data_IF_002479041120
#
_entry.id   IF_002479041120
#
_cell.length_a   1.000
_cell.length_b   1.000
_cell.length_c   1.000
_cell.angle_alpha   90.00
_cell.angle_beta   90.00
_cell.angle_gamma   90.00
#
_symmetry.space_group_name_H-M   'P 1'
#
loop_
_entity.id
_entity.type
_entity.pdbx_description
1 polymer ?
#
# COMPACT_ATOMS: atom_id res chain seq x y z
N UNK A 1 -13.39 -14.29 -16.68
CA UNK A 1 -14.33 -14.90 -17.38
C UNK A 1 -13.65 -16.01 -17.84
N UNK A 2 -14.38 -17.51 -17.25
CA UNK A 2 -13.36 -19.02 -17.83
C UNK A 2 -14.79 -19.38 -18.53
N UNK A 3 -13.94 -19.99 -19.86
CA UNK A 3 -14.99 -20.20 -21.11
C UNK A 3 -14.49 -22.14 -21.29
N UNK A 4 -15.43 -23.07 -21.51
CA UNK A 4 -14.82 -23.80 -21.66
C UNK A 4 -14.36 -24.27 -23.02
N UNK A 5 -13.06 -24.53 -23.81
CA UNK A 5 -12.88 -24.86 -24.85
C UNK A 5 -12.29 -26.57 -25.17
N UNK A 6 -13.03 -26.72 -26.31
CA UNK A 6 -12.51 -28.00 -27.33
C UNK A 6 -11.00 -27.59 -27.77
N UNK A 7 -10.08 -29.11 -27.18
CA UNK A 7 -9.17 -28.81 -27.58
C UNK A 7 -8.83 -29.82 -29.57
N UNK A 8 -8.67 -29.81 -30.72
CA UNK A 8 -8.41 -30.27 -31.75
C UNK A 8 -7.15 -31.13 -31.48
N UNK A 9 -7.51 -32.02 -32.71
CA UNK A 9 -6.57 -33.63 -32.57
C UNK A 9 -4.99 -33.23 -33.03
N UNK A 10 -4.87 -31.98 -33.03
CA UNK A 10 -3.00 -31.60 -32.87
C UNK A 10 -2.87 -31.16 -31.86
N UNK A 11 -3.46 -30.77 -30.73
CA UNK A 11 -3.49 -30.77 -29.15
C UNK A 11 -3.09 -28.75 -28.97
N UNK A 12 -2.82 -28.06 -31.11
CA UNK A 12 -2.45 -26.45 -30.65
C UNK A 12 -3.34 -25.91 -31.38
N UNK A 13 -4.99 -25.95 -31.68
CA UNK A 13 -5.81 -25.71 -32.05
C UNK A 13 -6.85 -25.78 -30.86
N UNK A 14 -7.63 -24.36 -30.50
CA UNK A 14 -8.59 -24.34 -29.56
C UNK A 14 -9.88 -24.10 -30.46
N UNK A 15 -10.80 -24.63 -30.02
CA UNK A 15 -12.42 -24.51 -30.50
C UNK A 15 -13.36 -23.85 -29.44
N UNK A 16 -14.14 -22.92 -29.83
CA UNK A 16 -15.54 -22.66 -28.97
C UNK A 16 -16.52 -22.28 -29.36
N UNK A 17 -17.74 -23.74 -28.88
CA UNK A 17 -18.48 -23.63 -29.94
C UNK A 17 -18.73 -24.24 -31.56
N UNK A 18 -17.74 -24.90 -31.64
CA UNK A 18 -16.82 -25.16 -33.21
C UNK A 18 -16.17 -24.04 -34.15
N UNK A 19 -15.89 -22.94 -33.21
CA UNK A 19 -15.27 -22.21 -34.63
C UNK A 19 -13.93 -22.48 -33.33
N UNK A 20 -12.46 -22.32 -34.57
CA UNK A 20 -11.48 -21.95 -34.35
C UNK A 20 -10.82 -20.84 -33.78
N UNK A 21 -10.32 -20.58 -32.48
CA UNK A 21 -9.97 -19.38 -32.03
C UNK A 21 -8.40 -19.41 -32.48
N UNK A 22 -8.56 -18.27 -32.81
CA UNK A 22 -7.27 -17.71 -33.28
C UNK A 22 -6.20 -16.56 -32.54
N UNK A 23 -5.09 -16.67 -32.33
CA UNK A 23 -4.61 -15.47 -31.79
C UNK A 23 -4.91 -14.21 -32.89
N UNK A 24 -4.99 -12.97 -31.67
CA UNK A 24 -5.61 -11.58 -32.65
C UNK A 24 -6.31 -11.41 -33.66
N UNK A 25 -7.30 -12.65 -33.54
CA UNK A 25 -8.55 -12.58 -34.07
C UNK A 25 -9.46 -12.08 -33.62
N UNK A 26 -10.59 -11.22 -34.13
CA UNK A 26 -11.46 -10.73 -33.34
C UNK A 26 -12.67 -12.23 -33.63
N UNK A 27 -13.15 -12.32 -32.27
CA UNK A 27 -14.38 -13.71 -32.45
C UNK A 27 -15.62 -13.01 -31.86
N UNK A 28 -17.06 -13.36 -32.20
CA UNK A 28 -18.13 -13.04 -31.50
C UNK A 28 -18.38 -13.76 -30.30
N UNK A 29 -18.41 -13.76 -29.41
CA UNK A 29 -18.98 -14.34 -27.93
C UNK A 29 -20.51 -13.66 -27.73
N UNK A 30 -21.26 -14.49 -27.95
CA UNK A 30 -22.75 -14.65 -27.91
C UNK A 30 -23.60 -14.95 -26.87
N UNK A 31 -24.15 -14.78 -25.72
CA UNK A 31 -25.25 -14.97 -24.91
C UNK A 31 -26.84 -14.82 -25.12
N UNK A 32 -27.78 -15.12 -24.42
CA UNK A 32 -29.08 -15.34 -24.87
C UNK A 32 -29.21 -13.98 -24.36
N UNK A 33 -28.51 -12.71 -23.69
CA UNK A 33 -28.38 -11.32 -23.41
C UNK A 33 -27.49 -10.41 -23.74
N UNK A 34 -26.19 -11.03 -24.07
CA UNK A 34 -25.12 -9.93 -24.75
C UNK A 34 -24.37 -10.82 -26.42
N UNK A 35 -24.22 -9.78 -26.74
CA UNK A 35 -23.12 -9.91 -27.55
C UNK A 35 -22.21 -9.12 -27.56
N UNK A 36 -20.88 -9.38 -27.55
CA UNK A 36 -19.48 -8.84 -27.76
C UNK A 36 -18.23 -9.19 -28.48
N UNK A 37 -18.00 -8.61 -29.16
CA UNK A 37 -16.22 -8.68 -30.35
C UNK A 37 -15.19 -8.61 -29.55
N UNK A 38 -14.49 -9.90 -29.34
CA UNK A 38 -13.27 -10.01 -28.86
C UNK A 38 -12.47 -10.59 -29.19
N UNK A 39 -10.95 -9.58 -28.97
CA UNK A 39 -9.79 -10.64 -29.40
C UNK A 39 -9.28 -11.86 -28.38
N UNK A 40 -8.27 -12.63 -28.67
CA UNK A 40 -7.74 -13.49 -28.33
C UNK A 40 -6.35 -12.66 -28.04
N UNK A 41 -5.94 -12.84 -27.27
CA UNK A 41 -4.45 -12.43 -26.65
C UNK A 41 -3.71 -13.85 -26.30
N UNK A 42 -2.44 -13.50 -26.43
CA UNK A 42 -1.80 -14.54 -25.44
C UNK A 42 -1.59 -14.68 -24.11
N UNK A 43 -1.76 -15.61 -23.81
CA UNK A 43 -1.65 -15.28 -22.24
C UNK A 43 -0.42 -15.21 -21.58
N UNK A 44 0.28 -15.11 -21.93
CA UNK A 44 1.84 -14.43 -21.82
C UNK A 44 2.62 -13.89 -22.44
N UNK A 45 2.39 -12.42 -21.94
CA UNK A 45 3.64 -11.54 -21.83
C UNK A 45 3.29 -10.30 -21.21
N UNK A 46 2.39 -9.92 -20.15
CA UNK A 46 2.19 -9.10 -19.30
C UNK A 46 1.27 -9.57 -18.42
N UNK A 47 1.19 -10.88 -17.81
CA UNK A 47 1.10 -11.14 -15.94
C UNK A 47 2.37 -10.36 -15.45
N UNK A 48 1.91 -8.55 -14.71
CA UNK A 48 2.57 -8.46 -14.29
C UNK A 48 3.34 -9.18 -12.84
N UNK A 49 4.65 -9.56 -13.01
CA UNK A 49 5.17 -10.26 -12.15
C UNK A 49 4.62 -10.02 -10.71
N UNK A 50 4.32 -11.32 -10.12
CA UNK A 50 3.54 -11.32 -8.64
C UNK A 50 4.70 -10.39 -7.76
N UNK A 51 3.67 -9.33 -7.61
CA UNK A 51 4.09 -7.97 -6.73
C UNK A 51 4.90 -8.76 -5.92
N UNK A 52 5.90 -8.65 -5.42
CA UNK A 52 6.86 -9.13 -4.28
C UNK A 52 6.44 -8.11 -3.11
N UNK A 53 5.61 -8.96 -2.13
CA UNK A 53 5.11 -8.64 -1.18
C UNK A 53 6.20 -8.88 0.28
N UNK A 54 5.80 -8.27 1.21
CA UNK A 54 7.13 -8.08 2.06
C UNK A 54 6.61 -7.09 3.32
N UNK A 55 7.09 -7.80 4.43
CA UNK A 55 6.76 -6.61 5.55
C UNK A 55 8.45 -6.10 5.78
N UNK A 56 7.98 -4.50 6.05
CA UNK A 56 9.16 -3.94 6.82
C UNK A 56 9.19 -3.05 7.76
N UNK A 57 9.78 -2.90 8.42
CA UNK A 57 9.71 -2.48 9.70
C UNK A 57 11.05 -0.76 9.63
N UNK A 58 9.69 0.30 9.53
CA UNK A 58 10.24 1.51 9.73
C UNK A 58 9.84 2.33 11.11
N UNK A 59 10.97 2.91 10.69
CA UNK A 59 10.63 4.56 12.14
C UNK A 59 10.09 5.73 11.01
N UNK A 60 8.88 6.10 12.03
CA UNK A 60 8.28 7.00 11.66
C UNK A 60 8.06 8.14 12.68
N UNK A 61 8.68 9.58 12.22
CA UNK A 61 8.07 10.44 13.36
C UNK A 61 7.13 11.16 12.76
N UNK A 62 6.10 11.21 13.64
CA UNK A 62 4.89 11.88 13.53
C UNK A 62 4.80 13.37 14.09
N UNK A 63 4.51 14.40 13.45
CA UNK A 63 5.02 15.69 14.40
C UNK A 63 3.81 16.53 14.83
N UNK A 64 3.44 17.15 15.90
CA UNK A 64 2.98 18.46 16.03
C UNK A 64 1.36 17.54 16.38
N UNK A 65 1.21 16.35 17.19
CA UNK A 65 0.33 15.90 17.02
C UNK A 65 -0.58 15.94 18.43
N UNK A 66 -2.15 16.44 18.39
CA UNK A 66 -2.57 16.99 19.36
C UNK A 66 -2.31 15.96 20.72
N UNK A 67 -2.94 16.19 22.06
CA UNK A 67 -2.63 15.15 23.33
C UNK A 67 -3.62 14.14 22.88
N UNK A 68 -4.95 14.75 22.52
CA UNK A 68 -5.66 13.40 22.76
C UNK A 68 -5.64 12.30 22.05
N UNK A 69 -5.04 12.56 20.79
CA UNK A 69 -4.52 11.55 20.03
C UNK A 69 -3.33 10.87 20.23
N UNK A 70 -2.58 11.91 20.66
CA UNK A 70 -0.93 11.36 21.36
C UNK A 70 -1.13 10.25 22.52
N UNK A 71 -2.28 10.46 23.21
CA UNK A 71 -2.63 9.52 24.32
C UNK A 71 -3.07 7.67 24.15
N UNK A 72 -3.57 8.20 22.70
CA UNK A 72 -4.29 6.87 22.68
C UNK A 72 -3.97 6.18 21.58
N UNK A 73 -2.67 6.16 21.40
CA UNK A 73 -1.42 5.70 19.77
C UNK A 73 -0.96 4.42 21.18
N UNK A 74 -0.74 3.07 20.82
CA UNK A 74 -0.57 2.35 21.69
C UNK A 74 0.28 1.59 20.72
N UNK A 75 1.04 0.59 21.37
CA UNK A 75 2.15 -0.26 20.88
C UNK A 75 0.81 -1.23 20.73
N UNK A 76 1.16 -2.19 19.44
CA UNK A 76 0.28 -3.59 18.95
C UNK A 76 -1.21 -2.62 18.19
N UNK A 77 -1.47 -1.43 18.14
CA UNK A 77 -2.43 -1.00 17.08
C UNK A 77 -2.03 -1.46 15.80
N UNK A 78 -3.39 -1.34 15.32
CA UNK A 78 -3.02 -2.27 13.49
C UNK A 78 -3.66 -1.28 12.72
N UNK A 79 -3.41 -1.30 11.46
CA UNK A 79 -4.34 -1.08 10.26
C UNK A 79 -4.69 -2.09 9.69
N UNK A 80 -6.06 -2.05 9.21
CA UNK A 80 -6.59 -2.72 8.82
C UNK A 80 -6.83 -2.01 6.96
N UNK A 81 -7.05 -3.16 6.12
CA UNK A 81 -7.23 -2.51 4.73
C UNK A 81 -8.96 -2.89 5.07
N UNK A 82 -9.58 -2.28 3.55
CA UNK A 82 -10.92 -3.00 3.25
C UNK A 82 -11.42 -3.95 3.34
N UNK A 83 -10.82 -5.21 3.03
CA UNK A 83 -11.29 -6.45 3.27
C UNK A 83 -10.90 -7.19 4.83
N UNK A 84 -10.26 -6.22 5.56
CA UNK A 84 -9.49 -6.70 7.21
C UNK A 84 -8.66 -7.07 7.32
N UNK A 85 -7.63 -7.24 5.84
CA UNK A 85 -6.28 -8.13 6.08
C UNK A 85 -5.56 -6.82 7.07
N UNK A 86 -4.70 -7.42 7.41
CA UNK A 86 -3.82 -5.99 8.56
C UNK A 86 -2.61 -5.96 7.37
N UNK A 87 -2.60 -4.50 7.27
CA UNK A 87 -1.59 -3.39 6.29
C UNK A 87 -0.58 -3.20 7.49
N UNK A 88 -0.46 -2.69 8.96
CA UNK A 88 0.06 -2.16 9.51
C UNK A 88 0.21 -2.75 11.02
N UNK A 89 1.23 -2.33 11.76
CA UNK A 89 1.10 -2.58 12.90
C UNK A 89 2.03 -1.73 13.63
N UNK A 90 1.56 -0.89 14.23
CA UNK A 90 2.68 -0.36 15.14
C UNK A 90 3.29 -1.00 16.38
N UNK A 91 4.91 -1.95 16.47
CA UNK A 91 5.25 -2.39 16.93
C UNK A 91 6.00 -1.32 18.28
N UNK A 92 6.27 -0.40 18.22
CA UNK A 92 6.52 0.07 19.66
C UNK A 92 6.95 1.54 19.56
N UNK A 93 6.75 2.75 20.65
CA UNK A 93 6.39 3.87 21.03
C UNK A 93 8.25 4.24 21.34
N UNK A 94 9.11 4.98 20.08
CA UNK A 94 10.72 5.20 20.14
C UNK A 94 10.62 6.08 21.01
N UNK A 95 9.78 6.98 20.99
CA UNK A 95 9.84 8.26 22.07
C UNK A 95 8.60 9.40 21.90
N UNK A 96 8.50 9.87 22.85
CA UNK A 96 6.68 10.75 23.00
C UNK A 96 7.28 11.95 23.36
N UNK A 97 7.63 13.27 22.81
CA UNK A 97 7.95 14.66 23.35
C UNK A 97 7.16 15.54 23.22
N UNK A 98 6.84 16.47 23.95
CA UNK A 98 6.51 17.84 23.05
C UNK A 98 7.12 18.44 22.08
N UNK A 99 6.87 18.89 20.94
CA UNK A 99 6.53 19.05 19.62
C UNK A 99 7.69 20.47 19.95
N UNK A 100 8.68 20.82 18.99
CA UNK A 100 9.40 22.12 18.70
C UNK A 100 8.56 23.16 18.37
N UNK A 101 8.74 24.19 18.86
CA UNK A 101 8.18 25.56 18.32
C UNK A 101 8.94 26.72 17.69
N UNK A 102 9.51 26.95 16.57
CA UNK A 102 10.22 28.32 16.53
C UNK A 102 10.02 29.65 16.79
N UNK A 103 10.06 30.62 17.33
CA UNK A 103 10.22 31.62 17.76
C UNK A 103 10.88 32.68 17.78
N UNK A 104 10.38 33.52 16.94
CA UNK A 104 11.58 34.95 16.25
C UNK A 104 11.36 35.86 17.40
N UNK A 105 12.25 35.89 18.42
CA UNK A 105 12.25 36.96 19.27
C UNK A 105 13.75 37.94 19.56
N UNK A 106 13.53 38.92 19.41
CA UNK A 106 14.36 40.20 19.06
C UNK A 106 15.61 40.07 18.31
N UNK A 107 14.84 38.94 17.04
CA UNK A 107 15.99 38.82 15.71
C UNK A 107 16.51 37.66 15.44
N UNK A 108 16.80 36.68 16.84
CA UNK A 108 17.02 35.68 17.33
C UNK A 108 15.81 34.37 16.90
N UNK A 109 15.86 33.64 16.18
CA UNK A 109 15.36 32.39 16.58
C UNK A 109 15.62 31.21 17.85
N UNK A 110 14.76 31.19 18.39
CA UNK A 110 14.64 30.32 19.49
C UNK A 110 13.70 29.24 19.65
N UNK A 111 14.35 28.07 20.35
CA UNK A 111 13.10 26.80 19.91
C UNK A 111 12.70 26.86 21.64
N UNK A 112 11.08 26.85 21.99
CA UNK A 112 10.62 26.15 22.69
C UNK A 112 9.84 25.05 22.34
N UNK A 113 9.61 24.35 24.06
CA UNK A 113 8.50 23.20 23.49
C UNK A 113 7.25 23.53 23.50
N UNK A 114 6.35 23.11 22.50
CA UNK A 114 4.81 23.16 22.42
C UNK A 114 4.19 22.87 24.11
N UNK A 115 3.03 23.59 24.50
CA UNK A 115 2.61 23.75 25.83
C UNK A 115 1.64 22.06 25.72
N UNK A 116 1.07 21.96 24.64
CA UNK A 116 0.28 20.87 24.27
C UNK A 116 0.70 19.87 23.05
N UNK A 117 0.64 19.60 22.06
CA UNK A 117 1.37 19.37 21.14
C UNK A 117 2.79 18.03 21.03
N UNK A 118 2.51 17.01 20.54
CA UNK A 118 3.44 15.83 21.12
C UNK A 118 3.88 15.53 19.65
N UNK A 119 5.43 15.21 19.54
CA UNK A 119 6.04 14.62 18.45
C UNK A 119 6.19 13.36 19.04
N UNK A 120 5.63 12.44 18.31
CA UNK A 120 5.95 10.80 18.06
C UNK A 120 7.14 10.22 17.57
N UNK A 121 7.97 9.63 18.15
CA UNK A 121 8.57 8.37 16.98
C UNK A 121 8.27 7.36 17.59
N UNK A 122 7.72 6.55 16.10
CA UNK A 122 7.55 4.86 16.26
C UNK A 122 8.07 3.60 15.71
N UNK A 123 8.21 2.45 15.58
CA UNK A 123 8.22 1.86 14.61
C UNK A 123 7.11 1.11 14.42
N UNK A 124 7.01 1.17 13.02
CA UNK A 124 6.07 0.49 12.23
C UNK A 124 6.05 -0.54 11.27
N UNK A 125 5.63 -1.54 11.43
CA UNK A 125 5.55 -2.89 10.81
C UNK A 125 4.76 -2.98 9.37
N UNK A 126 4.79 -2.15 8.19
CA UNK A 126 3.99 -2.24 7.30
C UNK A 126 4.39 -3.36 6.31
N UNK A 127 3.19 -3.63 5.94
CA UNK A 127 3.13 -4.59 4.70
C UNK A 127 2.98 -3.68 3.39
N UNK A 128 4.02 -4.02 2.55
CA UNK A 128 5.00 -3.35 1.47
C UNK A 128 4.69 -4.41 0.53
N UNK A 129 5.05 -3.53 -0.89
CA UNK A 129 4.70 -4.30 -2.41
C UNK A 129 5.72 -3.72 -2.70
N UNK A 130 6.23 -4.75 -3.61
CA UNK A 130 7.49 -3.65 -4.62
C UNK A 130 7.22 -4.18 -5.55
N UNK A 131 7.51 -3.03 -6.69
CA UNK A 131 6.89 -2.69 -8.26
C UNK A 131 8.06 -1.70 -8.43
N UNK A 132 8.56 -2.30 -9.61
CA UNK A 132 9.80 -1.82 -10.63
C UNK A 132 11.06 -1.83 -9.62
N UNK A 133 11.49 -2.72 -8.35
CA UNK A 133 12.54 -2.69 -6.95
C UNK A 133 12.14 -1.24 -6.23
N UNK A 134 11.03 -0.46 -6.50
CA UNK A 134 10.80 0.66 -5.37
C UNK A 134 9.43 -0.41 -4.57
N UNK A 135 10.04 0.00 -3.14
CA UNK A 135 8.57 -0.30 -1.84
C UNK A 135 7.52 0.41 -2.02
N UNK A 136 6.03 0.13 -1.76
CA UNK A 136 5.24 0.63 -1.91
C UNK A 136 3.99 0.14 -0.26
N UNK A 137 3.69 1.30 0.27
CA UNK A 137 3.21 0.96 0.98
C UNK A 137 1.74 1.33 0.37
N UNK A 138 0.29 1.22 0.58
CA UNK A 138 -0.76 1.06 -0.20
C UNK A 138 0.10 1.56 -1.85
N UNK A 139 -0.36 3.36 -2.27
CA UNK A 139 -0.06 3.75 -2.95
C UNK A 139 1.37 4.82 -2.88
N UNK A 140 2.24 4.64 -1.48
CA UNK A 140 2.98 5.26 -1.24
C UNK A 140 4.19 4.92 -1.32
N UNK A 141 5.52 5.41 -2.13
CA UNK A 141 6.61 4.92 -1.93
C UNK A 141 7.39 5.20 -0.48
N UNK A 142 7.97 3.92 0.24
CA UNK A 142 8.30 3.76 1.24
C UNK A 142 10.36 4.31 1.13
N UNK A 143 10.13 5.69 1.15
CA UNK A 143 11.49 5.96 1.67
C UNK A 143 11.52 7.33 2.03
N UNK A 144 12.79 7.22 2.93
CA UNK A 144 13.52 8.38 3.62
C UNK A 144 13.39 9.22 3.58
N UNK A 145 12.46 10.26 4.30
CA UNK A 145 11.54 11.81 4.07
C UNK A 145 10.54 11.52 3.46
N UNK A 146 9.96 10.48 3.08
CA UNK A 146 8.10 10.43 2.37
C UNK A 146 7.26 10.26 3.62
N UNK A 147 6.16 10.69 3.87
CA UNK A 147 4.94 10.93 4.16
C UNK A 147 4.32 9.14 4.34
N UNK A 148 4.03 8.90 5.37
CA UNK A 148 3.18 7.33 5.64
C UNK A 148 2.07 8.16 6.75
N UNK A 149 0.86 7.46 6.45
CA UNK A 149 -0.72 8.12 6.67
C UNK A 149 -0.29 6.25 7.46
N UNK A 150 -0.68 6.31 8.75
CA UNK A 150 -1.18 5.25 9.43
C UNK A 150 -2.56 5.89 10.08
N UNK A 151 -3.37 4.13 9.79
CA UNK A 151 -5.08 4.56 10.41
C UNK A 151 -5.80 3.60 11.23
N UNK A 152 -6.01 3.67 12.26
CA UNK A 152 -6.60 3.01 12.82
C UNK A 152 -8.42 2.89 13.04
N UNK A 153 -9.27 2.19 13.71
CA UNK A 153 -10.39 2.54 13.80
C UNK A 153 -11.00 3.57 14.60
N UNK A 154 -9.73 4.14 15.51
CA UNK A 154 -9.64 5.43 16.79
C UNK A 154 -9.17 6.65 16.02
N UNK A 155 -7.98 6.43 15.22
CA UNK A 155 -7.52 7.61 14.78
C UNK A 155 -6.86 7.27 13.16
N UNK A 156 -6.38 8.77 12.48
CA UNK A 156 -5.39 8.94 11.70
C UNK A 156 -4.45 9.41 11.50
N UNK A 157 -3.49 9.20 11.38
CA UNK A 157 -1.84 10.03 11.57
C UNK A 157 -0.45 10.02 10.39
N UNK A 158 -0.43 11.45 10.25
CA UNK A 158 0.91 10.89 8.95
C UNK A 158 1.82 11.84 9.76
N UNK A 159 2.97 11.12 9.23
CA UNK A 159 4.31 11.05 9.60
C UNK A 159 5.35 10.85 8.42
N UNK A 160 6.76 11.07 9.08
CA UNK A 160 7.61 10.97 8.27
C UNK A 160 8.40 10.11 8.48
N UNK A 161 8.79 9.24 7.20
CA UNK A 161 9.47 8.02 7.45
C UNK A 161 11.38 8.84 7.42
N UNK A 162 11.66 8.24 8.96
CA UNK A 162 12.74 8.91 9.49
C UNK A 162 14.06 7.84 9.80
N UNK A 163 13.54 6.33 9.72
CA UNK A 163 14.64 5.12 10.02
C UNK A 163 13.95 4.16 8.50
N UNK A 164 14.48 2.90 8.76
CA UNK A 164 14.34 1.97 8.22
C UNK A 164 15.04 0.62 9.02
N UNK A 165 14.15 -0.41 9.50
CA UNK A 165 15.19 -1.28 10.74
C UNK A 165 15.39 -2.47 9.43
N UNK A 166 16.90 -2.36 8.66
CA UNK A 166 17.08 -3.80 7.85
C UNK A 166 16.85 -4.79 9.07
N UNK A 167 16.43 -5.79 8.99
CA UNK A 167 17.09 -7.34 10.09
C UNK A 167 17.73 -8.13 8.81
#
# INVERSE_FOLDING_TARGET
MRLECAVGKDDRELYFKGAQLRYNSPFEFKTDKYSAQVKIAKMYESMPSPLKEKWLSLQVKFSGIIPEVANVITEGDVEKDPTGKITGRLKAIISSRSSDVLILKKGKFITLAHPFQKDVVVLLDLFCVEKDGILYFKNYPVKMGNAVTFTTDLYSISGMIVGVENK
#
